data_IF_952587095998
#
_entry.id   IF_952587095998
#
_cell.length_a   1.000
_cell.length_b   1.000
_cell.length_c   1.000
_cell.angle_alpha   90.00
_cell.angle_beta   90.00
_cell.angle_gamma   90.00
#
_symmetry.space_group_name_H-M   'P 1'
#
loop_
_entity.id
_entity.type
_entity.pdbx_description
1 polymer ?
#
# COMPACT_ATOMS: atom_id res chain seq x y z
N UNK A 1 -47.69 -12.93 31.68
CA UNK A 1 -47.41 -12.40 30.37
C UNK A 1 -46.14 -11.73 30.84
N UNK A 2 -44.78 -12.34 30.04
CA UNK A 2 -43.34 -11.71 30.38
C UNK A 2 -43.26 -10.59 29.66
N UNK A 3 -42.55 -9.20 29.93
CA UNK A 3 -42.43 -8.16 28.73
C UNK A 3 -40.74 -8.97 28.59
N UNK A 4 -41.20 -8.92 26.84
CA UNK A 4 -40.22 -8.41 26.21
C UNK A 4 -39.76 -7.14 26.39
N UNK A 5 -38.27 -7.07 26.73
CA UNK A 5 -37.58 -5.74 26.35
C UNK A 5 -37.57 -5.99 24.97
N UNK A 6 -37.98 -4.36 25.06
CA UNK A 6 -38.24 -4.19 22.97
C UNK A 6 -37.00 -3.84 22.83
N UNK A 7 -36.77 -5.20 21.72
CA UNK A 7 -35.24 -5.15 20.85
C UNK A 7 -34.92 -3.80 20.30
N UNK A 8 -33.70 -3.27 20.27
CA UNK A 8 -33.62 -2.20 19.64
C UNK A 8 -33.35 -2.45 18.30
N UNK A 9 -34.13 -1.55 17.04
CA UNK A 9 -33.62 -1.94 15.78
C UNK A 9 -31.99 -1.81 15.66
N UNK A 10 -31.95 -2.88 14.77
CA UNK A 10 -30.16 -3.57 14.89
C UNK A 10 -29.55 -3.90 16.21
N UNK A 11 -30.48 -4.38 17.26
CA UNK A 11 -29.42 -5.07 18.57
C UNK A 11 -29.64 -6.69 17.86
N UNK A 12 -28.02 -6.93 18.22
CA UNK A 12 -27.29 -8.24 17.66
C UNK A 12 -28.30 -9.41 18.93
N UNK A 13 -28.37 -10.52 18.51
CA UNK A 13 -28.83 -11.40 19.77
C UNK A 13 -27.59 -12.14 20.03
N UNK A 14 -28.10 -12.77 21.53
CA UNK A 14 -26.67 -13.11 22.60
C UNK A 14 -25.70 -14.02 21.84
N UNK A 15 -26.28 -14.98 20.68
CA UNK A 15 -25.61 -15.78 20.16
C UNK A 15 -24.83 -15.02 19.30
N UNK A 16 -24.85 -13.73 18.36
CA UNK A 16 -24.54 -13.33 17.64
C UNK A 16 -24.85 -13.86 15.78
N UNK A 17 -26.10 -14.85 15.97
CA UNK A 17 -26.56 -15.19 14.73
C UNK A 17 -27.40 -14.19 13.97
N UNK A 18 -28.48 -13.48 14.66
CA UNK A 18 -29.79 -12.75 14.34
C UNK A 18 -29.03 -11.11 14.69
N UNK A 19 -30.52 -10.27 13.87
CA UNK A 19 -30.13 -8.95 14.26
C UNK A 19 -31.44 -8.78 14.46
N UNK A 20 -32.16 -7.53 15.00
CA UNK A 20 -33.29 -7.25 15.45
C UNK A 20 -33.73 -6.20 14.35
N UNK A 21 -34.82 -6.38 13.05
CA UNK A 21 -34.56 -5.26 12.36
C UNK A 21 -36.12 -4.51 12.67
N UNK A 22 -36.65 -4.90 13.77
CA UNK A 22 -37.80 -3.72 14.48
C UNK A 22 -38.81 -4.50 14.56
N UNK A 23 -38.96 -5.74 13.93
CA UNK A 23 -40.13 -6.46 13.86
C UNK A 23 -40.33 -7.74 13.79
N UNK A 24 -38.59 -7.89 13.20
CA UNK A 24 -38.26 -9.26 13.63
C UNK A 24 -36.72 -10.17 13.70
N UNK A 25 -36.74 -11.21 14.79
CA UNK A 25 -34.90 -11.53 14.08
C UNK A 25 -34.47 -11.96 13.13
N UNK A 26 -33.81 -11.21 12.22
CA UNK A 26 -33.62 -11.62 10.65
C UNK A 26 -31.92 -12.60 11.12
N UNK A 27 -31.65 -13.58 10.33
CA UNK A 27 -30.28 -13.99 10.28
C UNK A 27 -28.89 -13.23 9.70
N UNK A 28 -28.39 -12.61 10.56
CA UNK A 28 -27.02 -12.29 9.78
C UNK A 28 -25.99 -13.23 9.08
N UNK A 29 -25.99 -12.40 7.70
CA UNK A 29 -25.41 -13.12 6.84
C UNK A 29 -23.67 -13.86 7.18
N UNK A 30 -23.33 -15.20 7.07
CA UNK A 30 -21.55 -15.47 7.46
C UNK A 30 -20.94 -14.44 6.87
N UNK A 31 -20.38 -14.44 7.78
CA UNK A 31 -18.71 -13.43 7.73
C UNK A 31 -18.92 -12.27 7.33
N UNK A 32 -20.22 -11.60 7.74
CA UNK A 32 -20.54 -9.93 7.82
C UNK A 32 -20.04 -9.52 9.06
N UNK A 33 -19.45 -7.97 8.40
CA UNK A 33 -18.92 -7.38 9.51
C UNK A 33 -18.84 -5.90 9.73
N UNK A 34 -18.85 -5.20 10.19
CA UNK A 34 -19.37 -4.04 10.84
C UNK A 34 -18.51 -3.25 10.59
N UNK A 35 -18.39 -1.90 10.29
CA UNK A 35 -16.90 -0.53 10.18
C UNK A 35 -17.46 -0.27 11.78
N UNK A 36 -15.43 -0.13 12.00
CA UNK A 36 -15.70 0.73 13.00
C UNK A 36 -15.26 2.09 12.76
N UNK A 37 -15.03 2.86 13.80
CA UNK A 37 -14.32 4.25 13.73
C UNK A 37 -13.10 4.23 12.51
N UNK A 38 -12.31 3.23 13.05
CA UNK A 38 -11.46 3.18 11.98
C UNK A 38 -10.98 2.52 10.80
N UNK A 39 -12.16 1.92 10.45
CA UNK A 39 -12.13 1.66 8.96
C UNK A 39 -12.70 2.45 7.81
N UNK A 40 -12.59 3.78 7.72
CA UNK A 40 -13.05 4.24 6.82
C UNK A 40 -11.18 5.19 6.70
N UNK A 41 -10.79 5.91 7.92
CA UNK A 41 -9.82 6.00 7.87
C UNK A 41 -8.33 5.49 7.70
N UNK A 42 -8.26 3.83 8.06
CA UNK A 42 -7.31 3.35 7.37
C UNK A 42 -7.92 3.10 5.93
N UNK A 43 -8.78 2.60 5.35
CA UNK A 43 -9.06 2.22 3.75
C UNK A 43 -8.56 3.82 3.37
N UNK A 44 -8.48 4.88 3.31
CA UNK A 44 -8.18 6.29 2.92
C UNK A 44 -6.81 6.35 3.19
N UNK A 45 -6.17 6.34 4.41
CA UNK A 45 -4.51 6.15 4.16
C UNK A 45 -4.18 5.66 3.64
N UNK A 46 -4.33 4.46 3.15
CA UNK A 46 -3.88 2.98 2.41
C UNK A 46 -3.76 3.80 1.05
N UNK A 47 -4.95 4.33 0.55
CA UNK A 47 -5.65 4.54 -0.78
C UNK A 47 -4.83 5.77 -1.32
N UNK A 48 -4.13 6.70 0.15
CA UNK A 48 -4.12 7.83 -0.01
C UNK A 48 -2.43 7.89 -0.33
N UNK A 49 -2.11 6.58 0.58
CA UNK A 49 -0.40 6.76 0.91
C UNK A 49 -0.20 5.61 -0.72
N UNK A 50 -0.74 4.77 -1.16
CA UNK A 50 -0.46 4.21 -2.54
C UNK A 50 -0.24 4.91 -3.99
N UNK A 51 -1.67 5.80 -3.87
CA UNK A 51 -1.81 7.15 -5.36
C UNK A 51 -0.61 7.84 -5.00
N UNK A 52 -0.31 8.07 -4.01
CA UNK A 52 0.80 9.22 -4.18
C UNK A 52 2.39 8.36 -4.40
N UNK A 53 2.52 7.16 -3.75
CA UNK A 53 3.44 6.48 -4.15
C UNK A 53 3.71 6.23 -5.60
N UNK A 54 2.03 6.19 -6.35
CA UNK A 54 2.37 5.94 -7.97
C UNK A 54 2.39 7.51 -8.45
N UNK A 55 2.22 8.53 -7.80
CA UNK A 55 2.34 9.78 -8.35
C UNK A 55 4.20 10.29 -8.02
N UNK A 56 4.80 9.90 -7.23
CA UNK A 56 6.00 9.67 -6.93
C UNK A 56 7.20 8.96 -7.73
N UNK A 57 6.44 8.11 -8.36
CA UNK A 57 7.23 6.89 -8.65
C UNK A 57 7.67 7.58 -10.15
N UNK A 58 6.16 7.55 -11.04
CA UNK A 58 5.89 8.42 -12.11
C UNK A 58 7.33 9.53 -12.19
N UNK A 59 6.81 10.36 -11.23
CA UNK A 59 7.57 11.90 -11.22
C UNK A 59 9.27 11.57 -10.95
N UNK A 60 9.87 10.92 -10.37
CA UNK A 60 10.91 10.71 -9.97
C UNK A 60 11.19 9.56 -11.28
N UNK A 61 10.55 8.89 -11.90
CA UNK A 61 11.26 8.09 -13.47
C UNK A 61 11.19 9.02 -14.21
N UNK A 62 10.10 9.85 -15.11
CA UNK A 62 10.32 11.24 -15.76
C UNK A 62 11.38 12.33 -15.52
N UNK A 63 12.36 12.17 -14.25
CA UNK A 63 13.16 13.05 -14.06
C UNK A 63 15.01 12.54 -14.22
N UNK A 64 14.37 10.93 -13.92
CA UNK A 64 16.38 9.94 -13.71
C UNK A 64 15.84 8.91 -14.83
N UNK A 65 14.41 8.32 -15.53
CA UNK A 65 14.78 7.55 -16.85
C UNK A 65 14.96 8.46 -18.05
N UNK A 66 15.82 9.33 -18.31
CA UNK A 66 16.30 9.73 -19.46
C UNK A 66 17.81 8.85 -20.06
N UNK A 67 17.79 9.46 -21.26
CA UNK A 67 19.09 9.11 -22.12
C UNK A 67 20.40 9.55 -21.30
N UNK A 68 20.68 10.96 -20.59
CA UNK A 68 22.13 11.08 -19.78
C UNK A 68 21.95 10.57 -18.40
N UNK A 69 21.16 9.78 -17.86
CA UNK A 69 20.98 9.81 -16.66
C UNK A 69 21.81 8.35 -16.56
N UNK A 70 21.09 7.13 -17.42
CA UNK A 70 21.38 6.09 -18.27
C UNK A 70 22.60 5.84 -19.23
N UNK A 71 23.10 6.53 -19.60
CA UNK A 71 24.50 6.80 -20.03
C UNK A 71 25.48 6.67 -18.98
N UNK A 72 25.21 7.88 -17.82
CA UNK A 72 26.04 7.56 -16.95
C UNK A 72 26.26 6.82 -15.79
N UNK A 73 25.11 6.31 -15.82
CA UNK A 73 25.10 4.57 -15.14
C UNK A 73 25.80 3.39 -15.97
N UNK A 74 25.73 3.31 -17.07
CA UNK A 74 26.28 2.40 -18.19
C UNK A 74 28.14 2.63 -18.30
N UNK A 75 28.32 3.87 -18.26
CA UNK A 75 29.85 4.15 -18.34
C UNK A 75 30.47 3.91 -16.68
N UNK A 76 29.68 4.62 -15.77
CA UNK A 76 29.78 3.76 -14.51
C UNK A 76 29.94 2.79 -14.09
N UNK A 77 29.14 1.48 -14.66
CA UNK A 77 29.59 -0.07 -14.84
C UNK A 77 30.26 -0.23 -15.74
N UNK A 78 31.17 0.39 -16.04
CA UNK A 78 32.57 0.12 -17.23
C UNK A 78 32.66 -1.28 -18.02
N UNK A 79 31.47 -2.29 -18.17
CA UNK A 79 31.73 -3.34 -18.39
C UNK A 79 30.11 -3.49 -20.20
N UNK A 80 30.84 -3.10 -20.99
CA UNK A 80 29.79 -2.90 -21.92
C UNK A 80 30.41 -4.45 -22.87
N UNK A 81 29.45 -5.01 -22.66
CA UNK A 81 29.88 -6.17 -23.96
C UNK A 81 30.54 -6.13 -25.37
N UNK A 82 31.83 -6.65 -25.85
CA UNK A 82 31.93 -6.26 -26.54
C UNK A 82 31.67 -5.97 -27.91
N UNK A 83 31.10 -5.43 -28.83
CA UNK A 83 30.57 -5.47 -29.93
C UNK A 83 29.26 -4.68 -29.87
N UNK A 84 28.97 -4.46 -29.00
CA UNK A 84 27.31 -3.94 -28.26
C UNK A 84 27.48 -2.20 -28.29
N UNK A 85 26.64 -1.76 -29.20
CA UNK A 85 26.25 -0.06 -29.58
C UNK A 85 25.73 0.50 -28.59
N UNK A 86 26.56 1.57 -27.43
CA UNK A 86 25.71 1.97 -26.23
C UNK A 86 24.28 2.32 -26.55
N UNK A 87 24.38 3.26 -27.47
CA UNK A 87 22.81 3.86 -27.69
C UNK A 87 22.07 2.51 -28.01
N UNK A 88 22.35 2.00 -27.98
CA UNK A 88 21.38 0.49 -28.21
C UNK A 88 20.94 0.23 -26.90
N UNK A 89 22.05 -0.01 -26.28
CA UNK A 89 21.77 -0.59 -25.13
C UNK A 89 21.09 0.54 -23.89
N UNK A 90 21.48 1.60 -24.04
CA UNK A 90 20.51 3.06 -23.16
C UNK A 90 19.08 2.77 -23.49
N UNK A 91 18.98 2.82 -24.94
CA UNK A 91 17.18 2.73 -25.28
C UNK A 91 16.60 1.57 -24.77
N UNK A 92 17.42 0.77 -24.98
CA UNK A 92 16.58 -0.51 -23.90
C UNK A 92 16.60 -0.41 -22.76
N UNK A 93 17.30 -0.10 -22.03
CA UNK A 93 17.05 0.21 -20.65
C UNK A 93 16.05 1.64 -20.09
N UNK A 94 15.99 2.82 -20.99
CA UNK A 94 15.02 3.66 -20.98
C UNK A 94 13.70 2.39 -20.96
N UNK A 95 13.05 1.95 -21.83
CA UNK A 95 12.54 0.93 -22.56
C UNK A 95 11.99 0.04 -20.89
N UNK A 96 12.91 -0.41 -20.99
CA UNK A 96 12.98 -0.97 -19.51
C UNK A 96 12.30 -0.69 -18.19
N UNK A 97 12.77 0.64 -17.42
CA UNK A 97 12.55 1.24 -17.13
C UNK A 97 11.32 1.71 -16.56
N UNK A 98 10.95 2.58 -18.14
CA UNK A 98 9.36 2.88 -18.16
C UNK A 98 8.37 1.82 -17.67
N UNK A 99 8.60 0.93 -18.59
CA UNK A 99 7.90 -0.82 -18.60
C UNK A 99 7.64 -0.83 -17.01
N UNK A 100 8.85 -0.54 -16.41
CA UNK A 100 8.49 -1.46 -14.78
C UNK A 100 7.88 -0.30 -14.29
N UNK A 101 8.22 0.96 -13.82
CA UNK A 101 7.36 2.43 -13.66
C UNK A 101 6.01 1.87 -14.03
N UNK A 102 6.05 1.52 -15.55
CA UNK A 102 4.02 1.44 -15.73
C UNK A 102 3.31 -0.01 -14.93
N UNK A 103 4.24 -0.77 -14.80
CA UNK A 103 3.61 -2.31 -14.32
C UNK A 103 3.02 -2.06 -12.49
N UNK A 104 4.26 -1.49 -12.09
CA UNK A 104 4.30 -0.64 -10.87
C UNK A 104 3.24 -0.12 -10.23
N UNK A 105 3.24 0.93 -11.37
CA UNK A 105 2.31 1.76 -11.28
C UNK A 105 0.54 1.64 -11.04
N UNK A 106 0.36 0.49 -12.31
CA UNK A 106 -0.53 -0.62 -12.16
C UNK A 106 -1.76 -0.89 -11.21
N UNK A 107 -0.20 -1.57 -10.49
CA UNK A 107 -0.46 -2.61 -9.38
C UNK A 107 -0.69 -1.46 -8.16
N UNK A 108 0.01 -0.27 -7.88
CA UNK A 108 -0.04 0.43 -7.01
C UNK A 108 -1.76 1.28 -7.40
N UNK A 109 -1.86 1.72 -8.22
CA UNK A 109 -3.28 1.92 -8.32
C UNK A 109 -4.40 0.95 -8.12
N UNK A 110 -4.27 -0.37 -8.11
CA UNK A 110 -5.14 -1.46 -7.80
C UNK A 110 -4.89 -1.62 -6.50
N UNK A 111 -3.81 -1.28 -5.48
CA UNK A 111 -3.81 -1.46 -3.95
C UNK A 111 -4.29 -0.19 -4.01
N UNK A 112 -4.61 0.98 -4.72
CA UNK A 112 -5.06 2.57 -4.07
C UNK A 112 -7.00 2.39 -3.63
N UNK A 113 -6.98 1.51 -5.06
CA UNK A 113 -9.05 1.20 -5.23
C UNK A 113 -9.48 0.27 -4.70
N UNK A 114 -8.22 -1.06 -4.19
CA UNK A 114 -9.11 -2.04 -3.62
C UNK A 114 -9.12 -1.55 -2.38
N UNK A 115 -8.15 -0.68 -1.49
CA UNK A 115 -8.19 -0.17 -0.19
C UNK A 115 -9.23 1.03 -0.20
N UNK A 116 -9.25 1.91 -1.03
CA UNK A 116 -10.69 2.40 -1.16
C UNK A 116 -12.24 2.09 -1.26
N UNK A 117 -12.05 0.95 -1.87
CA UNK A 117 -13.48 0.34 -1.91
C UNK A 117 -13.41 -0.84 -0.52
N UNK A 118 -12.47 -1.00 0.12
CA UNK A 118 -12.69 -1.94 1.41
C UNK A 118 -12.66 -3.40 1.39
N UNK A 119 -11.76 -4.24 0.31
CA UNK A 119 -11.95 -4.94 -0.32
C UNK A 119 -11.19 -5.80 0.49
N UNK A 120 -12.19 -7.15 0.93
CA UNK A 120 -11.07 -7.67 2.13
C UNK A 120 -10.07 -8.66 1.87
N UNK A 121 -9.51 -9.15 0.95
CA UNK A 121 -8.16 -9.67 -0.01
C UNK A 121 -7.59 -8.48 0.08
N UNK A 122 -7.35 -7.39 -0.29
CA UNK A 122 -6.42 -6.30 -0.32
C UNK A 122 -6.26 -5.54 0.72
N UNK A 123 -6.59 -5.77 2.17
CA UNK A 123 -6.16 -5.90 3.32
C UNK A 123 -5.14 -6.25 3.84
N UNK A 124 -4.97 -7.90 3.22
CA UNK A 124 -3.43 -8.43 3.23
C UNK A 124 -2.54 -8.43 2.24
N UNK A 125 -2.70 -7.95 0.67
CA UNK A 125 -1.61 -7.03 -0.01
C UNK A 125 -1.17 -5.67 0.94
N UNK A 126 -1.95 -4.98 0.96
CA UNK A 126 -1.26 -3.79 1.98
C UNK A 126 -0.67 -3.82 2.90
N UNK A 127 -0.94 -5.04 3.44
CA UNK A 127 -0.64 -5.10 4.62
C UNK A 127 1.18 -5.49 4.66
N UNK A 128 1.26 -6.57 3.33
CA UNK A 128 2.49 -7.24 3.36
C UNK A 128 3.38 -5.98 2.37
N UNK A 129 3.40 -5.47 1.64
CA UNK A 129 3.81 -4.35 0.54
C UNK A 129 4.09 -3.40 1.53
N UNK A 130 3.48 -2.74 2.97
CA UNK A 130 3.83 -1.91 3.63
C UNK A 130 5.14 -2.36 4.47
N UNK A 131 5.11 -3.82 5.08
CA UNK A 131 5.61 -4.83 5.37
C UNK A 131 7.25 -4.35 4.85
N UNK A 132 6.74 -4.97 3.83
CA UNK A 132 8.33 -5.31 2.17
C UNK A 132 8.87 -3.57 2.23
N UNK A 133 8.38 -2.37 2.23
CA UNK A 133 8.64 -0.78 2.26
C UNK A 133 9.45 -0.59 3.40
N UNK A 134 8.94 -0.80 4.66
CA UNK A 134 9.81 -1.02 5.34
C UNK A 134 11.28 -1.28 5.47
N UNK A 135 11.18 -3.10 4.71
CA UNK A 135 12.61 -3.33 4.57
C UNK A 135 13.75 -2.47 3.75
N UNK A 136 12.55 -1.80 2.84
CA UNK A 136 13.37 -1.28 1.68
C UNK A 136 14.30 0.21 2.37
N UNK A 137 13.45 0.74 3.40
CA UNK A 137 13.91 1.76 4.08
C UNK A 137 15.08 2.01 4.59
N UNK A 138 15.27 0.41 5.41
CA UNK A 138 16.84 0.12 5.57
C UNK A 138 18.05 0.32 5.02
N UNK A 139 17.68 0.20 3.75
CA UNK A 139 18.82 -0.17 2.46
C UNK A 139 19.22 1.26 1.96
N UNK A 140 17.96 2.53 2.04
CA UNK A 140 18.43 3.21 1.96
C UNK A 140 18.97 4.61 2.47
N UNK A 141 19.16 4.22 3.99
CA UNK A 141 19.40 4.70 4.92
C UNK A 141 21.29 5.08 4.95
N UNK A 142 22.09 4.03 4.26
CA UNK A 142 23.21 3.66 3.63
C UNK A 142 23.56 5.27 2.46
N UNK A 143 22.69 5.35 2.16
CA UNK A 143 23.21 6.55 0.94
C UNK A 143 23.15 7.70 1.53
N UNK A 144 22.46 7.29 2.72
CA UNK A 144 23.06 9.24 3.59
C UNK A 144 24.35 9.17 3.80
N UNK A 145 24.89 8.20 4.21
CA UNK A 145 26.21 7.85 4.61
C UNK A 145 27.21 7.99 3.45
N UNK A 146 26.76 7.38 2.27
CA UNK A 146 27.73 7.83 0.88
C UNK A 146 26.38 7.75 0.05
N UNK A 147 26.67 9.45 -0.39
CA UNK A 147 25.81 10.00 -1.03
C UNK A 147 26.59 9.67 -2.77
N UNK A 148 28.25 9.64 -2.70
CA UNK A 148 28.16 9.36 -3.95
C UNK A 148 28.30 7.82 -4.26
N UNK A 149 27.45 7.17 -3.37
CA UNK A 149 27.08 5.83 -4.13
C UNK A 149 26.06 5.32 -5.00
N UNK A 150 25.46 6.74 -4.71
CA UNK A 150 23.58 6.73 -4.77
C UNK A 150 23.44 7.03 -6.83
N UNK A 151 22.64 5.88 -6.60
CA UNK A 151 21.99 6.36 -8.36
C UNK A 151 21.65 7.51 -8.63
N UNK A 152 20.61 8.43 -7.46
CA UNK A 152 19.74 9.41 -7.25
C UNK A 152 20.72 10.48 -6.38
N UNK A 153 19.81 11.67 -6.33
CA UNK A 153 20.18 12.47 -5.56
C UNK A 153 19.78 12.37 -4.10
N UNK A 154 20.42 12.88 -2.99
CA UNK A 154 20.21 12.71 -1.63
C UNK A 154 18.60 13.06 -1.46
N UNK A 155 18.26 14.39 -1.92
CA UNK A 155 17.10 14.61 -2.00
C UNK A 155 15.75 13.76 -2.39
N UNK A 156 16.20 13.44 -3.21
CA UNK A 156 15.06 12.24 -3.37
C UNK A 156 14.80 11.12 -2.84
N UNK A 157 16.00 10.88 -2.30
CA UNK A 157 16.20 9.57 -1.35
C UNK A 157 15.34 10.04 0.02
N UNK A 158 15.37 11.38 0.33
CA UNK A 158 14.85 12.03 1.25
C UNK A 158 13.53 11.67 1.39
N UNK A 159 12.81 11.95 0.13
CA UNK A 159 11.54 11.93 -0.21
C UNK A 159 11.29 9.93 0.16
N UNK A 160 11.92 9.62 -0.32
CA UNK A 160 11.46 8.15 -0.60
C UNK A 160 11.89 7.43 1.01
N UNK A 161 12.63 8.19 1.29
CA UNK A 161 12.77 8.05 3.24
C UNK A 161 11.56 7.99 3.93
N UNK A 162 10.75 9.41 3.67
CA UNK A 162 9.66 9.54 4.04
C UNK A 162 8.39 8.87 4.00
N UNK A 163 8.04 9.09 2.83
CA UNK A 163 7.33 7.69 2.63
C UNK A 163 7.46 5.84 3.35
N UNK A 164 8.90 5.45 2.91
CA UNK A 164 8.98 4.74 3.80
C UNK A 164 8.75 4.56 5.72
N UNK A 165 8.99 5.45 6.33
CA UNK A 165 8.62 5.94 7.54
C UNK A 165 7.02 5.93 7.42
N UNK A 166 6.03 6.39 6.50
CA UNK A 166 4.97 6.50 7.07
C UNK A 166 4.23 5.01 6.52
N UNK A 167 4.94 4.41 5.49
CA UNK A 167 4.81 3.08 4.95
C UNK A 167 4.82 2.06 6.50
N UNK A 168 6.08 2.56 6.93
CA UNK A 168 6.02 1.81 8.58
C UNK A 168 5.09 1.54 9.57
N UNK A 169 4.81 3.53 9.69
CA UNK A 169 3.60 3.86 10.21
C UNK A 169 2.31 3.22 9.94
N UNK A 170 1.89 2.78 8.59
CA UNK A 170 0.56 2.47 8.14
C UNK A 170 0.86 1.31 8.33
N UNK A 171 1.86 0.66 8.36
CA UNK A 171 1.70 -1.26 8.68
C UNK A 171 1.61 -1.46 10.03
N UNK A 172 1.90 -0.62 11.03
CA UNK A 172 1.80 -0.85 12.19
C UNK A 172 0.62 -1.03 12.85
N UNK A 173 -0.45 0.97 11.76
CA UNK A 173 -1.44 0.87 12.48
C UNK A 173 -2.76 -0.40 12.14
N UNK A 174 -2.43 -0.79 10.49
CA UNK A 174 -3.10 -1.82 10.37
C UNK A 174 -3.11 -3.17 10.67
N UNK A 175 -1.74 -3.37 11.34
CA UNK A 175 -1.79 -4.79 12.17
C UNK A 175 -2.11 -4.39 13.53
N UNK A 176 -2.25 -3.62 14.30
CA UNK A 176 -3.00 -3.39 15.44
C UNK A 176 -4.92 -3.46 15.28
N UNK A 177 -5.69 -2.75 14.22
CA UNK A 177 -6.75 -3.09 13.47
C UNK A 177 -7.17 -4.22 12.78
N UNK A 178 -6.43 -4.86 12.56
CA UNK A 178 -6.23 -6.42 12.11
C UNK A 178 -6.79 -7.60 14.03
N UNK A 179 -5.19 -7.05 14.59
CA UNK A 179 -5.63 -7.83 15.89
C UNK A 179 -6.80 -7.64 16.79
N UNK A 180 -7.03 -6.47 16.88
CA UNK A 180 -8.14 -5.92 17.38
C UNK A 180 -9.55 -6.21 16.86
N UNK A 181 -10.01 -5.46 15.78
CA UNK A 181 -11.15 -6.22 14.77
C UNK A 181 -11.23 -6.51 13.69
N UNK A 182 -10.23 -7.09 12.88
CA UNK A 182 -9.80 -7.96 12.10
C UNK A 182 -9.52 -6.89 10.90
N UNK A 183 -9.78 -7.62 9.38
CA UNK A 183 -9.44 -6.99 8.17
C UNK A 183 -10.20 -5.73 8.09
N UNK A 184 -9.55 -4.58 8.00
CA UNK A 184 -10.17 -2.98 8.05
C UNK A 184 -10.31 -2.47 8.97
N UNK A 185 -9.70 -2.77 10.11
CA UNK A 185 -10.38 -3.07 11.39
C UNK A 185 -11.90 -2.74 11.47
N UNK A 186 -12.59 -3.39 10.53
CA UNK A 186 -13.91 -4.26 10.49
C UNK A 186 -14.52 -5.66 11.68
N UNK A 187 -14.89 -5.04 12.52
CA UNK A 187 -15.34 -5.76 14.13
C UNK A 187 -16.53 -6.83 13.25
N UNK A 188 -16.92 -8.03 14.29
CA UNK A 188 -17.47 -8.78 14.29
C UNK A 188 -18.82 -8.46 14.89
N UNK A 189 -20.17 -8.54 13.90
CA UNK A 189 -21.25 -7.85 14.48
C UNK A 189 -21.79 -8.47 15.91
N UNK A 190 -22.24 -7.62 17.13
CA UNK A 190 -22.74 -8.12 18.30
C UNK A 190 -21.47 -8.17 19.01
N UNK A 191 -20.01 -7.96 18.99
CA UNK A 191 -18.75 -7.83 19.83
C UNK A 191 -18.51 -5.72 19.67
#
# INVERSE_FOLDING_TARGET
>A
MSQNPSAAVGQVSADGQFRWDGQQWVPIPRGAREPTPWTRPMQLASAGFFAAQVLLSIFTAALYINHDSMLKVIQAQGNLPQGTDPETVVSFAIFIGWATVVVVSILGLVAALGSYLGWRWMFWVVLVLCGLNGIGAITNLSYFVKPEASPMPTWAIAVDEVFAIAGVALFVWLLIGVIRFGPWAMKKPGT
#
